data_IF_725795273328
#
_entry.id   IF_725795273328
#
_cell.length_a   1.000
_cell.length_b   1.000
_cell.length_c   1.000
_cell.angle_alpha   90.00
_cell.angle_beta   90.00
_cell.angle_gamma   90.00
#
_symmetry.space_group_name_H-M   'P 1'
#
loop_
_entity.id
_entity.type
_entity.pdbx_description
1 polymer ?
#
# COMPACT_ATOMS: atom_id res chain seq x y z
N UNK A 1 -21.16 -17.69 25.46
CA UNK A 1 -19.65 -18.15 25.41
C UNK A 1 -19.07 -17.65 24.42
N UNK A 2 -18.26 -16.89 24.66
CA UNK A 2 -17.61 -16.10 23.17
C UNK A 2 -16.67 -17.48 22.59
N UNK A 3 -16.49 -17.54 20.92
CA UNK A 3 -15.78 -18.32 20.31
C UNK A 3 -14.20 -17.47 19.68
N UNK A 4 -13.12 -18.17 20.07
CA UNK A 4 -12.35 -17.27 19.62
C UNK A 4 -12.27 -17.88 18.22
N UNK A 5 -11.94 -17.41 17.18
CA UNK A 5 -12.29 -17.95 16.05
C UNK A 5 -10.12 -17.04 15.14
N UNK A 6 -9.87 -18.21 14.32
CA UNK A 6 -8.62 -17.74 13.74
C UNK A 6 -9.12 -16.68 12.17
N UNK A 7 -8.72 -15.94 12.44
CA UNK A 7 -8.41 -14.68 11.22
C UNK A 7 -8.33 -15.45 10.02
N UNK A 8 -9.09 -16.02 8.74
CA UNK A 8 -8.71 -16.67 7.27
C UNK A 8 -7.40 -15.61 7.02
N UNK A 9 -6.86 -16.28 6.09
CA UNK A 9 -5.56 -15.07 5.50
C UNK A 9 -5.09 -16.27 3.72
N UNK A 10 -5.19 -15.29 2.90
CA UNK A 10 -4.82 -16.12 1.67
C UNK A 10 -3.18 -16.69 1.83
N UNK A 11 -2.60 -18.20 1.86
CA UNK A 11 -1.70 -18.85 2.24
C UNK A 11 -0.68 -18.38 1.23
N UNK A 12 -0.98 -18.40 0.10
CA UNK A 12 0.07 -18.24 -1.40
C UNK A 12 0.58 -16.61 -1.04
N UNK A 13 -0.52 -16.41 -0.78
CA UNK A 13 0.39 -14.53 -0.31
C UNK A 13 1.24 -14.00 1.31
N UNK A 14 0.87 -15.00 2.31
CA UNK A 14 1.49 -15.28 3.20
C UNK A 14 3.11 -16.25 3.12
N UNK A 15 3.18 -17.12 1.76
CA UNK A 15 4.30 -17.54 1.61
C UNK A 15 5.08 -17.00 0.45
N UNK A 16 4.63 -16.23 -0.35
CA UNK A 16 5.06 -14.75 -0.92
C UNK A 16 5.83 -13.72 -0.39
N UNK A 17 5.26 -13.34 0.67
CA UNK A 17 5.61 -12.62 1.55
C UNK A 17 6.99 -13.03 2.65
N UNK A 18 6.58 -14.35 2.86
CA UNK A 18 7.77 -15.04 3.93
C UNK A 18 8.71 -14.94 2.89
N UNK A 19 8.78 -15.18 1.62
CA UNK A 19 9.74 -15.60 0.64
C UNK A 19 10.91 -14.39 0.73
N UNK A 20 10.17 -12.89 0.62
CA UNK A 20 10.23 -11.81 0.52
C UNK A 20 11.29 -11.20 1.86
N UNK A 21 11.57 -12.19 2.78
CA UNK A 21 12.43 -11.70 3.93
C UNK A 21 11.47 -10.95 5.43
N UNK A 22 9.78 -11.27 4.81
CA UNK A 22 9.13 -11.06 5.85
C UNK A 22 8.90 -12.28 6.68
N UNK A 23 8.97 -12.02 8.47
CA UNK A 23 8.73 -13.03 9.19
C UNK A 23 7.48 -13.79 9.01
N UNK A 24 7.31 -15.01 9.50
CA UNK A 24 5.74 -15.60 9.06
C UNK A 24 5.47 -15.58 9.74
N UNK A 25 5.02 -14.64 10.92
CA UNK A 25 3.78 -13.97 11.59
C UNK A 25 3.18 -13.21 11.26
N UNK A 26 3.90 -11.98 10.82
CA UNK A 26 3.97 -10.76 10.09
C UNK A 26 3.15 -10.90 8.61
N UNK A 27 3.89 -12.12 7.67
CA UNK A 27 3.40 -12.39 6.52
C UNK A 27 1.50 -12.56 6.15
N UNK A 28 1.29 -13.31 7.67
CA UNK A 28 -0.07 -14.26 7.69
C UNK A 28 -0.97 -12.64 8.34
N UNK A 29 -0.88 -11.83 8.65
CA UNK A 29 -1.41 -10.55 9.03
C UNK A 29 -0.83 -9.94 8.06
N UNK A 30 -0.03 -9.71 7.18
CA UNK A 30 0.05 -9.02 5.86
C UNK A 30 -1.31 -9.43 4.70
N UNK A 31 -1.20 -10.82 5.00
CA UNK A 31 -1.74 -11.64 4.13
C UNK A 31 -3.22 -11.44 4.30
N UNK A 32 -3.74 -11.40 5.64
CA UNK A 32 -5.03 -10.96 5.92
C UNK A 32 -5.31 -9.60 5.67
N UNK A 33 -4.40 -8.99 5.07
CA UNK A 33 -5.18 -7.13 5.05
C UNK A 33 -4.94 -7.28 3.45
N UNK A 34 -4.88 -8.30 2.75
CA UNK A 34 -4.29 -7.75 0.88
C UNK A 34 -3.06 -7.77 0.63
N UNK A 35 -1.99 -7.56 1.35
CA UNK A 35 -0.55 -6.92 0.93
C UNK A 35 0.33 -8.30 0.52
N UNK A 36 0.31 -7.82 -0.76
CA UNK A 36 0.96 -8.78 -1.82
C UNK A 36 2.34 -8.90 -1.83
N UNK A 37 3.09 -8.05 -1.57
CA UNK A 37 4.53 -6.95 -1.89
C UNK A 37 4.95 -6.82 -0.58
N UNK A 38 6.26 -7.44 -0.54
CA UNK A 38 7.06 -6.38 0.96
C UNK A 38 7.10 -4.89 0.45
N UNK A 39 6.94 -4.42 -0.89
CA UNK A 39 7.34 -3.54 -1.54
C UNK A 39 5.85 -2.34 -1.09
N UNK A 40 4.80 -2.79 -0.30
CA UNK A 40 3.48 -2.24 -0.14
C UNK A 40 3.69 -1.78 1.11
N UNK A 41 4.45 -1.94 2.07
CA UNK A 41 5.60 -1.68 3.59
C UNK A 41 6.21 -0.74 3.36
N UNK A 42 6.63 -0.24 2.09
CA UNK A 42 7.83 1.08 2.10
C UNK A 42 6.79 2.10 2.47
N UNK A 43 7.39 2.83 3.27
CA UNK A 43 7.09 4.36 3.75
C UNK A 43 7.54 5.69 2.97
N UNK A 44 8.76 4.93 1.89
CA UNK A 44 9.11 5.95 1.54
C UNK A 44 8.93 6.07 0.75
N UNK A 45 8.78 7.87 -0.05
CA UNK A 45 8.06 8.72 -0.99
C UNK A 45 8.35 8.54 -2.86
N UNK A 46 9.91 7.31 -2.67
CA UNK A 46 10.03 6.84 -3.69
C UNK A 46 9.84 5.73 -4.61
N UNK A 47 8.52 5.11 -4.04
CA UNK A 47 7.15 4.41 -4.45
C UNK A 47 6.02 5.14 -5.31
N UNK A 48 6.08 6.85 -5.06
CA UNK A 48 4.69 7.30 -4.94
C UNK A 48 4.77 7.62 -6.91
N UNK A 49 3.63 7.62 -7.09
CA UNK A 49 3.31 7.90 -8.43
C UNK A 49 4.08 8.77 -8.62
N UNK A 50 4.46 9.57 -10.07
CA UNK A 50 4.88 10.24 -10.20
C UNK A 50 4.05 11.73 -10.93
N UNK A 51 3.80 12.61 -10.12
CA UNK A 51 3.06 13.57 -9.82
C UNK A 51 2.27 13.73 -11.12
N UNK A 52 2.67 13.92 -12.45
CA UNK A 52 2.40 13.94 -13.37
C UNK A 52 1.24 13.18 -13.80
N UNK A 53 1.29 11.55 -13.20
CA UNK A 53 0.37 10.87 -13.31
C UNK A 53 -1.16 10.96 -12.46
N UNK A 54 -0.75 11.51 -11.52
CA UNK A 54 -1.83 11.71 -10.42
C UNK A 54 -2.97 12.54 -12.04
N UNK A 55 -4.18 11.84 -11.28
CA UNK A 55 -5.77 12.42 -11.66
C UNK A 55 -5.24 13.99 -11.11
N UNK A 56 -5.08 14.72 -12.82
CA UNK A 56 -6.03 16.22 -12.81
C UNK A 56 -4.30 17.10 -12.34
N UNK A 57 -3.76 16.49 -11.26
CA UNK A 57 -3.04 17.18 -10.88
C UNK A 57 -2.19 18.35 -11.47
N UNK A 58 -1.39 18.47 -13.15
CA UNK A 58 -1.28 19.47 -13.70
C UNK A 58 -2.22 20.26 -14.01
N UNK A 59 -3.29 20.65 -14.02
CA UNK A 59 -4.21 21.24 -14.21
C UNK A 59 -4.85 21.71 -13.42
N UNK A 60 -5.16 21.47 -12.05
CA UNK A 60 -4.77 22.18 -10.69
C UNK A 60 -3.63 23.01 -10.23
N UNK A 61 -2.53 22.31 -10.47
CA UNK A 61 -1.42 22.84 -10.29
C UNK A 61 -1.09 24.74 -11.43
N UNK A 62 -1.96 24.53 -12.40
CA UNK A 62 -2.00 25.91 -13.57
C UNK A 62 -3.24 26.57 -12.75
N UNK A 63 -4.37 25.89 -12.43
CA UNK A 63 -5.42 26.75 -12.15
C UNK A 63 -4.96 27.69 -10.57
N UNK A 64 -4.18 27.09 -9.77
CA UNK A 64 -3.49 27.75 -8.80
C UNK A 64 -2.47 28.91 -8.62
N UNK A 65 -1.85 28.16 -9.68
CA UNK A 65 -0.58 29.39 -10.06
C UNK A 65 -1.19 30.69 -11.18
N UNK A 66 -2.62 30.63 -11.93
CA UNK A 66 -2.80 31.60 -12.04
C UNK A 66 -3.87 32.68 -11.13
N UNK A 67 -4.87 31.78 -10.18
CA UNK A 67 -5.35 32.32 -9.00
C UNK A 67 -4.54 33.08 -7.89
N UNK A 68 -3.39 32.69 -7.90
CA UNK A 68 -2.08 33.64 -6.83
C UNK A 68 -1.67 34.75 -7.45
N UNK A 69 -1.34 34.88 -9.15
CA UNK A 69 -0.71 35.90 -9.92
C UNK A 69 -2.01 37.05 -9.68
N UNK A 70 -3.24 36.46 -9.71
CA UNK A 70 -4.64 37.49 -10.06
C UNK A 70 -4.41 38.38 -8.82
#
# INVERSE_FOLDING_TARGET
MNKIIQRPYPEALARQLTAGGITPLLARLYAARGIADARQLDTDIKRLLPFNLLKNARQMGKLLADAIAA
#
